data_IF_961415690749
#
_entry.id   IF_961415690749
#
_cell.length_a   1.000
_cell.length_b   1.000
_cell.length_c   1.000
_cell.angle_alpha   90.00
_cell.angle_beta   90.00
_cell.angle_gamma   90.00
#
_symmetry.space_group_name_H-M   'P 1'
#
loop_
_entity.id
_entity.type
_entity.pdbx_description
1 polymer ?
#
# COMPACT_ATOMS: atom_id res chain seq x y z
N UNK A 1 11.30 -10.67 -12.62
CA UNK A 1 9.60 -10.40 -12.06
C UNK A 1 9.28 -11.35 -11.12
N UNK A 2 8.41 -11.10 -10.04
CA UNK A 2 7.73 -11.21 -8.68
C UNK A 2 6.68 -12.62 -9.61
N UNK A 3 6.22 -12.78 -10.39
CA UNK A 3 5.27 -13.59 -11.15
C UNK A 3 6.57 -14.57 -11.40
N UNK A 4 7.15 -14.51 -12.07
CA UNK A 4 8.15 -15.39 -12.87
C UNK A 4 8.86 -16.33 -11.70
N UNK A 5 9.42 -15.54 -10.46
CA UNK A 5 9.84 -15.96 -9.42
C UNK A 5 8.80 -17.05 -8.69
N UNK A 6 7.81 -16.49 -8.26
CA UNK A 6 6.55 -16.95 -7.80
C UNK A 6 6.61 -18.65 -8.51
N UNK A 7 6.40 -18.76 -9.90
CA UNK A 7 5.95 -19.84 -10.54
C UNK A 7 7.58 -20.60 -10.81
N UNK A 8 8.57 -20.28 -10.12
CA UNK A 8 9.91 -21.05 -10.79
C UNK A 8 10.08 -21.70 -9.23
N UNK A 9 9.82 -21.42 -7.72
CA UNK A 9 9.56 -21.69 -6.48
C UNK A 9 8.56 -22.82 -6.51
N UNK A 10 7.63 -22.49 -6.88
CA UNK A 10 6.24 -23.29 -6.45
C UNK A 10 6.22 -23.54 -4.98
N UNK A 11 6.17 -22.65 -4.17
CA UNK A 11 6.29 -23.10 -2.59
C UNK A 11 4.89 -23.29 -2.02
N UNK A 12 4.77 -24.60 -1.08
CA UNK A 12 3.16 -24.66 -1.11
C UNK A 12 2.14 -23.57 -0.20
N UNK A 13 1.29 -23.44 -1.05
CA UNK A 13 0.80 -22.05 0.56
C UNK A 13 0.14 -22.36 1.59
N UNK A 14 0.97 -21.40 2.57
CA UNK A 14 0.49 -21.60 3.81
C UNK A 14 0.30 -20.93 4.88
N UNK A 15 -0.39 -20.50 5.74
CA UNK A 15 -1.30 -19.56 6.06
C UNK A 15 -0.03 -18.46 7.34
N UNK A 16 0.96 -19.08 7.14
CA UNK A 16 2.12 -18.65 7.73
C UNK A 16 2.74 -17.53 7.06
N UNK A 17 2.87 -17.47 5.74
CA UNK A 17 3.54 -16.79 4.96
C UNK A 17 1.86 -15.76 4.43
N UNK A 18 1.67 -14.99 5.11
CA UNK A 18 0.21 -13.99 4.53
C UNK A 18 0.40 -13.46 3.42
N UNK A 19 1.42 -12.32 3.05
CA UNK A 19 1.88 -11.84 1.85
C UNK A 19 1.67 -13.12 0.63
N UNK A 20 2.47 -14.31 0.53
CA UNK A 20 2.55 -15.08 -0.53
C UNK A 20 0.69 -15.98 -0.31
N UNK A 21 0.09 -16.14 0.86
CA UNK A 21 -1.24 -16.27 0.75
C UNK A 21 -2.64 -15.01 0.21
N UNK A 22 -2.01 -14.28 0.39
CA UNK A 22 -3.19 -13.33 0.15
C UNK A 22 -2.82 -13.10 -1.89
N UNK A 23 -1.40 -13.25 -2.09
CA UNK A 23 -1.29 -13.08 -3.67
C UNK A 23 -1.83 -14.31 -4.39
N UNK A 24 -1.49 -15.64 -3.92
CA UNK A 24 -1.98 -16.60 -4.43
C UNK A 24 -3.51 -16.49 -4.36
N UNK A 25 -4.15 -16.18 -3.31
CA UNK A 25 -5.83 -15.65 -3.01
C UNK A 25 -6.29 -14.96 -3.94
N UNK A 26 -5.49 -14.02 -4.38
CA UNK A 26 -5.69 -13.02 -5.32
C UNK A 26 -5.61 -13.39 -6.97
N UNK A 27 -4.59 -14.17 -7.14
CA UNK A 27 -4.26 -15.10 -8.64
C UNK A 27 -5.35 -16.22 -8.71
N UNK A 28 -6.32 -16.64 -7.75
CA UNK A 28 -7.09 -17.94 -8.14
C UNK A 28 -8.35 -17.29 -7.97
N UNK A 29 -8.51 -16.14 -7.38
CA UNK A 29 -9.60 -15.40 -7.57
C UNK A 29 -10.08 -14.60 -9.40
N UNK A 30 -9.03 -14.20 -9.97
CA UNK A 30 -8.84 -13.86 -10.75
C UNK A 30 -8.62 -14.73 -11.84
N UNK A 31 -8.22 -15.86 -11.84
CA UNK A 31 -8.22 -17.48 -12.57
C UNK A 31 -9.48 -17.59 -12.20
N UNK A 32 -10.99 -17.60 -11.45
CA UNK A 32 -11.84 -18.26 -11.36
C UNK A 32 -13.09 -17.19 -12.30
N UNK A 33 -12.70 -16.12 -12.63
CA UNK A 33 -12.87 -15.11 -13.49
C UNK A 33 -13.79 -15.67 -14.88
N UNK A 34 -14.57 -15.56 -15.47
CA UNK A 34 -15.20 -15.83 -16.70
C UNK A 34 -13.64 -15.46 -17.98
N UNK A 35 -13.63 -15.92 -18.73
CA UNK A 35 -12.83 -15.78 -19.99
C UNK A 35 -13.25 -14.22 -20.73
N UNK A 36 -14.32 -13.71 -20.35
CA UNK A 36 -14.85 -12.54 -20.74
C UNK A 36 -14.35 -11.57 -20.08
N UNK A 37 -14.32 -12.02 -18.73
CA UNK A 37 -14.29 -10.63 -17.55
C UNK A 37 -13.00 -10.57 -17.76
N UNK A 38 -12.16 -11.82 -17.95
CA UNK A 38 -10.47 -11.48 -17.93
C UNK A 38 -10.33 -10.63 -19.09
N UNK A 39 -10.74 -11.21 -20.14
CA UNK A 39 -10.24 -9.97 -21.31
C UNK A 39 -10.79 -8.85 -21.40
N UNK A 40 -12.54 -8.22 -20.98
CA UNK A 40 -12.05 -6.96 -20.49
C UNK A 40 -11.01 -6.49 -19.53
N UNK A 41 -10.80 -6.95 -18.52
CA UNK A 41 -9.91 -6.19 -17.28
C UNK A 41 -8.33 -6.44 -18.37
N UNK A 42 -7.66 -6.94 -19.19
CA UNK A 42 -6.20 -6.77 -19.95
C UNK A 42 -6.50 -5.57 -20.98
N UNK A 43 -7.81 -5.85 -22.00
CA UNK A 43 -7.96 -4.53 -22.76
C UNK A 43 -8.13 -2.86 -21.59
N UNK A 44 -8.80 -3.01 -20.52
CA UNK A 44 -8.91 -1.84 -19.69
C UNK A 44 -7.46 -1.45 -19.37
N UNK A 45 -6.54 -2.82 -18.84
CA UNK A 45 -5.51 -2.21 -18.26
C UNK A 45 -4.33 -1.69 -19.21
N UNK A 46 -4.26 -2.32 -20.50
CA UNK A 46 -3.29 -2.06 -21.36
C UNK A 46 -3.88 -0.49 -22.52
N UNK A 47 -5.05 -0.39 -22.45
CA UNK A 47 -5.83 1.34 -22.53
C UNK A 47 -5.66 2.34 -21.55
N UNK A 48 -5.63 1.38 -20.51
CA UNK A 48 -5.06 2.80 -19.38
C UNK A 48 -3.71 3.07 -19.66
N UNK A 49 -2.63 2.50 -19.67
CA UNK A 49 -1.22 2.68 -19.45
C UNK A 49 -1.11 3.56 -21.19
N UNK A 50 -1.81 4.07 -21.87
CA UNK A 50 -1.55 4.92 -22.93
C UNK A 50 -2.00 6.30 -23.13
N UNK A 51 -2.85 6.37 -21.73
CA UNK A 51 -3.07 7.58 -21.66
C UNK A 51 -2.35 8.53 -20.58
N UNK A 52 -1.70 7.57 -19.51
CA UNK A 52 -1.18 7.99 -18.16
C UNK A 52 0.36 9.32 -18.85
N UNK A 53 0.88 9.06 -20.24
CA UNK A 53 1.82 9.77 -21.03
C UNK A 53 1.55 11.02 -20.80
N UNK A 54 0.20 11.82 -20.90
CA UNK A 54 -0.08 12.86 -21.31
C UNK A 54 -0.16 14.10 -20.08
N UNK A 55 -0.88 13.42 -19.17
CA UNK A 55 -0.87 14.04 -17.50
C UNK A 55 0.38 13.51 -16.67
N UNK A 56 1.30 14.13 -16.26
CA UNK A 56 1.94 14.18 -15.07
C UNK A 56 1.42 14.78 -13.78
N UNK A 57 0.97 14.06 -12.79
CA UNK A 57 0.22 14.67 -11.65
C UNK A 57 1.63 15.44 -10.83
N UNK A 58 2.21 15.96 -11.00
CA UNK A 58 3.09 17.14 -10.38
C UNK A 58 1.67 17.35 -9.31
N UNK A 59 2.53 17.27 -7.79
CA UNK A 59 1.43 17.45 -6.92
C UNK A 59 0.51 16.48 -6.11
N UNK A 60 0.56 15.65 -5.38
CA UNK A 60 -0.33 15.46 -4.38
C UNK A 60 0.91 14.55 -3.04
N UNK A 61 2.04 15.33 -2.71
CA UNK A 61 1.72 15.43 -0.97
C UNK A 61 1.49 15.06 -0.59
N UNK A 62 2.56 14.66 0.93
CA UNK A 62 2.59 14.25 2.26
C UNK A 62 2.51 13.27 2.70
N UNK A 63 4.09 12.95 2.74
CA UNK A 63 4.16 11.80 3.95
C UNK A 63 3.79 12.21 5.14
N UNK A 64 2.69 11.13 5.55
CA UNK A 64 2.00 10.99 6.94
C UNK A 64 3.26 10.72 8.16
N UNK A 65 3.97 11.54 8.72
CA UNK A 65 4.85 11.38 9.79
C UNK A 65 4.13 12.20 11.35
N UNK A 66 3.19 10.92 11.34
CA UNK A 66 2.42 11.62 12.67
C UNK A 66 1.59 10.20 12.96
N UNK A 67 2.75 9.11 14.00
CA UNK A 67 1.58 8.12 14.43
C UNK A 67 2.04 8.16 16.09
N UNK A 68 2.92 8.67 16.10
CA UNK A 68 3.58 8.77 18.03
C UNK A 68 1.80 9.44 18.58
N UNK A 69 1.24 8.62 18.55
CA UNK A 69 0.13 8.55 19.61
C UNK A 69 0.22 7.76 21.03
N UNK A 70 1.02 8.75 21.72
CA UNK A 70 0.89 8.48 23.20
C UNK A 70 1.46 9.65 24.15
N UNK A 71 0.39 10.45 24.91
CA UNK A 71 0.39 11.79 25.54
C UNK A 71 -0.36 11.29 27.05
N UNK A 72 0.27 11.60 28.10
CA UNK A 72 -0.56 11.93 29.45
C UNK A 72 -0.68 13.21 29.68
N UNK A 73 -0.89 13.92 30.68
CA UNK A 73 -1.76 15.23 31.03
C UNK A 73 -0.84 15.99 31.87
N UNK A 74 -1.14 17.54 31.42
CA UNK A 74 -0.12 18.43 31.94
C UNK A 74 -0.48 18.67 33.50
N UNK A 75 0.72 19.09 34.15
CA UNK A 75 0.88 19.80 35.22
C UNK A 75 1.04 21.27 35.09
N UNK A 76 0.04 22.37 34.97
CA UNK A 76 0.35 23.40 34.90
C UNK A 76 0.63 23.93 36.59
N UNK A 77 1.27 24.72 36.68
CA UNK A 77 1.96 25.50 38.45
C UNK A 77 3.44 26.39 37.77
N UNK A 78 3.16 27.43 37.10
CA UNK A 78 2.56 28.93 37.90
C UNK A 78 3.76 29.91 38.45
N UNK A 79 4.58 30.83 38.30
CA UNK A 79 5.03 31.28 38.95
C UNK A 79 6.59 31.72 39.55
N UNK A 80 7.58 32.30 38.50
CA UNK A 80 8.24 33.28 39.56
C UNK A 80 9.34 34.00 38.62
N UNK A 81 8.99 35.66 38.60
CA UNK A 81 10.43 36.10 38.21
C UNK A 81 10.98 37.17 38.82
N UNK A 82 12.68 36.47 38.65
CA UNK A 82 13.71 37.16 39.56
C UNK A 82 14.70 37.57 38.57
N UNK A 83 15.57 38.74 38.88
CA UNK A 83 16.77 39.29 37.42
C UNK A 83 18.00 38.90 38.91
N UNK A 84 19.10 39.15 38.12
CA UNK A 84 20.63 39.35 38.62
C UNK A 84 21.42 38.68 39.53
N UNK A 85 22.52 38.12 38.50
CA UNK A 85 23.93 38.98 38.63
C UNK A 85 24.61 38.97 37.92
#
# INVERSE_FOLDING_TARGET
GWLCELLRWKEDPSPENRTLWENLSMIRRFLSLSQAERDAIYEQESSAGQQHHNERPSHLMHVSTDQLQAQPPQSQQQHQPSLSL
#
